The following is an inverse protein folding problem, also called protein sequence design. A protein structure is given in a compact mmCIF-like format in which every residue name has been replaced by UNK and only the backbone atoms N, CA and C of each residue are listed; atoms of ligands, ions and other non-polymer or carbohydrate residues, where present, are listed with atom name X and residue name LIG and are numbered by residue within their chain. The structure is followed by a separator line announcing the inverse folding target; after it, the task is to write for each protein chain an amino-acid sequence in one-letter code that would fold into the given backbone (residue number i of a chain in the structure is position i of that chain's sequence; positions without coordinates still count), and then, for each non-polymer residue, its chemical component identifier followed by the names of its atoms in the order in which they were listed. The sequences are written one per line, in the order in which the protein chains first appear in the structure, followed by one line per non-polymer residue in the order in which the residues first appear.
data_IF_370287249252
#
_entry.id   IF_370287249252
#
_cell.length_a   1.000
_cell.length_b   1.000
_cell.length_c   1.000
_cell.angle_alpha   90.00
_cell.angle_beta   90.00
_cell.angle_gamma   90.00
#
_symmetry.space_group_name_H-M   'P 1'
#
loop_
_entity.id
_entity.type
_entity.pdbx_description
1 polymer ?
#
# COMPACT_ATOMS: atom_id res chain seq x y z
N UNK A 1 -1.45 -1.06 -1.16
CA UNK A 1 -2.65 -1.07 -1.87
C UNK A 1 -2.48 -0.30 -3.12
N UNK A 2 -3.16 -1.55 -4.27
CA UNK A 2 -3.60 -1.16 -5.76
C UNK A 2 -4.44 -0.78 -6.15
N UNK A 3 -4.89 0.12 -7.27
CA UNK A 3 -6.26 0.39 -7.79
C UNK A 3 -5.56 -0.15 -9.59
N UNK A 4 -6.40 -1.13 -10.24
CA UNK A 4 -6.63 -1.28 -11.70
C UNK A 4 -6.22 0.13 -12.25
N UNK A 5 -7.35 1.16 -12.01
CA UNK A 5 -6.98 2.63 -12.66
C UNK A 5 -6.57 3.56 -11.86
N UNK A 6 -5.69 3.72 -11.18
CA UNK A 6 -5.22 5.02 -10.38
C UNK A 6 -5.30 5.93 -10.40
N UNK A 7 -6.13 6.88 -12.01
CA UNK A 7 -6.90 7.66 -12.31
C UNK A 7 -8.13 6.93 -12.87
N UNK A 8 -9.27 7.59 -12.38
CA UNK A 8 -10.80 7.03 -12.95
C UNK A 8 -11.66 8.50 -13.53
N UNK A 9 -12.18 8.35 -14.81
CA UNK A 9 -13.23 9.38 -14.98
C UNK A 9 -14.97 9.58 -14.24
N UNK A 10 -15.29 10.38 -14.11
CA UNK A 10 -16.54 10.38 -13.93
C UNK A 10 -17.60 9.43 -13.79
N UNK A 11 -18.09 8.75 -12.88
CA UNK A 11 -18.75 7.43 -13.74
C UNK A 11 -17.76 6.22 -13.44
N UNK A 12 -16.98 5.99 -14.11
CA UNK A 12 -16.14 4.45 -14.06
C UNK A 12 -15.70 3.81 -12.12
N UNK A 13 -15.68 2.65 -12.42
CA UNK A 13 -15.78 2.18 -11.26
C UNK A 13 -14.01 1.48 -11.27
N UNK A 14 -13.98 1.57 -10.06
CA UNK A 14 -12.03 1.32 -10.09
C UNK A 14 -12.36 0.05 -8.80
N UNK A 15 -11.00 -0.96 -9.56
CA UNK A 15 -11.14 -2.24 -8.55
C UNK A 15 -9.89 -2.18 -7.39
N UNK A 16 -9.83 -1.89 -6.41
CA UNK A 16 -8.76 -1.86 -5.38
C UNK A 16 -8.52 -3.87 -4.90
N UNK A 17 -7.14 -3.53 -4.43
CA UNK A 17 -6.52 -4.56 -3.88
C UNK A 17 -5.13 -4.09 -2.71
N UNK A 18 -5.24 -4.56 -1.33
CA UNK A 18 -4.80 -4.33 -0.30
C UNK A 18 -3.46 -5.70 -0.31
N UNK A 19 -2.18 -5.26 -0.28
CA UNK A 19 -1.42 -6.14 0.36
C UNK A 19 -0.82 -6.15 1.41
N UNK A 20 -1.47 -6.80 2.72
CA UNK A 20 -0.87 -6.74 4.03
C UNK A 20 -0.60 -8.54 4.27
N UNK A 21 0.20 -8.26 5.70
CA UNK A 21 0.74 -9.62 6.33
C UNK A 21 0.68 -9.33 7.70
N UNK A 22 -0.22 -10.65 8.28
CA UNK A 22 0.48 -10.58 9.82
C UNK A 22 1.21 -11.44 9.97
N UNK A 23 2.38 -10.98 10.93
CA UNK A 23 3.88 -12.18 11.04
C UNK A 23 2.97 -13.35 12.19
N UNK A 24 1.94 -13.05 12.78
CA UNK A 24 1.73 -14.24 13.52
C UNK A 24 0.36 -15.16 12.95
N UNK A 25 -0.33 -14.80 11.41
CA UNK A 25 -0.92 -15.90 10.84
C UNK A 25 -2.65 -15.49 11.64
N UNK A 26 -2.61 -14.42 12.08
CA UNK A 26 -4.25 -14.33 12.38
C UNK A 26 -5.00 -13.78 11.51
N UNK A 27 -6.01 -13.78 12.12
CA UNK A 27 -7.14 -13.67 10.61
C UNK A 27 -7.42 -11.73 10.86
N UNK A 28 -6.91 -10.95 9.50
CA UNK A 28 -7.28 -9.62 8.94
C UNK A 28 -8.39 -9.27 8.61
N UNK A 29 -9.11 -8.38 9.37
CA UNK A 29 -10.40 -7.60 9.35
C UNK A 29 -10.24 -6.53 8.43
N UNK A 30 -10.79 -6.42 7.56
CA UNK A 30 -10.19 -4.88 6.46
C UNK A 30 -11.51 -3.98 6.33
N UNK A 31 -11.39 -2.64 6.97
CA UNK A 31 -12.45 -1.64 6.67
C UNK A 31 -12.05 -1.03 5.23
N UNK A 32 -13.12 -0.52 4.61
CA UNK A 32 -12.97 0.75 3.58
C UNK A 32 -13.99 1.78 3.67
N UNK A 33 -13.43 2.82 3.71
CA UNK A 33 -14.24 3.90 3.13
C UNK A 33 -13.78 4.95 2.26
N UNK A 34 -14.38 5.42 1.36
CA UNK A 34 -14.45 6.77 0.72
C UNK A 34 -14.89 8.10 0.79
N UNK A 35 -14.05 8.98 0.34
CA UNK A 35 -14.31 10.10 0.80
C UNK A 35 -13.76 10.83 -0.73
N UNK A 36 -15.02 12.04 -0.98
CA UNK A 36 -14.70 12.68 -2.57
C UNK A 36 -14.04 13.83 -2.20
N UNK A 37 -13.09 14.37 -2.89
CA UNK A 37 -12.47 15.47 -2.97
C UNK A 37 -11.96 16.02 -1.24
N UNK A 38 -11.72 15.46 -0.41
CA UNK A 38 -11.51 15.83 0.88
C UNK A 38 -10.33 17.14 0.55
N UNK A 39 -10.39 17.88 1.85
CA UNK A 39 -9.67 18.86 2.08
C UNK A 39 -7.75 19.03 2.22
N UNK A 40 -7.77 17.62 2.54
CA UNK A 40 -6.17 16.74 2.25
C UNK A 40 -5.93 15.75 1.95
N UNK A 41 -4.90 15.31 1.46
CA UNK A 41 -4.83 13.74 1.08
C UNK A 41 -4.26 12.90 2.28
N UNK A 42 -4.41 13.24 3.53
CA UNK A 42 -3.89 12.38 4.25
C UNK A 42 -5.12 11.36 4.86
N UNK A 43 -4.90 10.39 4.99
CA UNK A 43 -6.24 9.71 5.84
C UNK A 43 -7.53 10.11 6.86
N UNK A 44 -6.72 11.25 7.76
CA UNK A 44 -7.54 12.03 8.63
C UNK A 44 -8.00 12.62 7.77
N UNK A 45 -7.36 13.66 7.09
CA UNK A 45 -8.16 14.97 5.86
C UNK A 45 -9.82 13.81 5.52
N UNK A 46 -9.47 12.84 5.06
CA UNK A 46 -10.65 11.96 4.36
C UNK A 46 -11.61 11.55 5.48
N UNK A 47 -11.03 10.97 6.49
CA UNK A 47 -11.84 10.44 7.66
C UNK A 47 -12.77 12.01 8.23
N UNK A 48 -12.45 13.04 9.08
CA UNK A 48 -13.05 14.13 8.64
C UNK A 48 -13.98 14.74 7.82
N UNK A 49 -13.81 14.48 6.10
CA UNK A 49 -14.59 14.37 4.93
C UNK A 49 -15.99 13.33 5.60
N UNK A 50 -15.50 12.59 5.02
CA UNK A 50 -16.58 11.48 5.41
C UNK A 50 -17.45 11.67 6.79
N UNK A 51 -17.13 12.21 8.03
CA UNK A 51 -17.71 12.72 8.88
C UNK A 51 -18.55 13.53 9.13
N UNK A 52 -18.29 14.50 8.36
CA UNK A 52 -18.87 16.06 7.66
C UNK A 52 -20.01 15.85 6.65
N UNK A 53 -19.76 14.90 5.76
CA UNK A 53 -20.70 14.38 5.08
C UNK A 53 -21.85 13.57 5.62
N UNK A 54 -21.72 12.58 6.40
CA UNK A 54 -22.66 12.00 7.23
C UNK A 54 -23.70 13.01 8.05
N UNK A 55 -23.04 13.80 8.70
CA UNK A 55 -23.51 15.16 9.27
C UNK A 55 -24.44 15.99 8.92
N UNK A 56 -23.74 16.51 7.66
CA UNK A 56 -24.93 17.22 6.44
C UNK A 56 -25.97 16.56 6.09
N UNK A 57 -25.65 15.14 5.60
CA UNK A 57 -26.64 13.86 5.59
C UNK A 57 -27.85 13.73 6.26
N UNK A 58 -27.22 13.05 7.45
CA UNK A 58 -27.96 12.54 8.41
C UNK A 58 -27.85 11.23 8.16
N UNK A 59 -26.97 10.18 7.17
CA UNK A 59 -26.55 9.16 7.05
C UNK A 59 -25.66 8.65 7.01
N UNK A 60 -25.48 7.47 8.09
CA UNK A 60 -23.78 6.98 8.35
C UNK A 60 -22.96 6.59 7.28
N UNK A 61 -21.69 6.37 7.35
CA UNK A 61 -20.90 6.57 6.51
C UNK A 61 -21.41 5.04 5.71
N UNK A 62 -20.94 4.83 4.49
CA UNK A 62 -20.63 3.93 3.53
C UNK A 62 -19.92 3.36 4.00
N UNK A 63 -19.45 1.83 4.62
CA UNK A 63 -18.42 1.29 5.37
C UNK A 63 -18.32 -0.41 4.74
N UNK A 64 -17.56 -0.80 3.93
CA UNK A 64 -17.28 -2.16 3.76
C UNK A 64 -16.20 -3.10 4.84
N UNK A 65 -16.84 -4.30 5.25
CA UNK A 65 -15.91 -4.42 6.20
C UNK A 65 -15.94 -6.16 5.78
N UNK A 66 -14.84 -6.86 6.62
CA UNK A 66 -15.08 -8.25 6.33
C UNK A 66 -13.99 -8.71 6.95
N UNK A 67 -13.13 -9.73 7.38
CA UNK A 67 -12.23 -10.60 7.04
C UNK A 67 -11.69 -11.15 6.42
N UNK A 68 -10.81 -11.05 5.60
CA UNK A 68 -10.32 -11.21 4.26
C UNK A 68 -10.76 -10.63 3.16
N UNK A 69 -11.70 -9.47 3.28
CA UNK A 69 -12.21 -8.65 2.59
C UNK A 69 -10.69 -7.47 1.68
N UNK A 70 -10.07 -8.24 1.26
CA UNK A 70 -8.81 -8.12 0.70
C UNK A 70 -8.96 -6.65 -0.70
N UNK A 71 -10.57 -7.08 -1.26
CA UNK A 71 -10.77 -6.56 -2.59
C UNK A 71 -11.84 -5.72 -2.77
N UNK A 72 -12.02 -4.64 -3.13
CA UNK A 72 -13.25 -3.94 -3.01
C UNK A 72 -13.35 -3.33 -4.67
N UNK A 73 -14.50 -2.80 -4.74
CA UNK A 73 -14.82 -1.90 -5.93
C UNK A 73 -15.22 -0.64 -5.64
N UNK A 74 -15.10 0.15 -6.24
CA UNK A 74 -14.86 1.66 -6.14
C UNK A 74 -15.37 2.35 -6.90
N UNK A 75 -16.45 3.71 -6.85
CA UNK A 75 -17.02 4.47 -8.35
C UNK A 75 -16.74 5.54 -8.29
N UNK A 76 -16.10 5.81 -8.70
CA UNK A 76 -15.84 7.53 -9.37
C UNK A 76 -17.43 8.00 -9.25
N UNK A 77 -18.02 9.31 -8.43
CA UNK A 77 -18.98 9.53 -8.46
C UNK A 77 -19.30 10.32 -9.65
N UNK A 78 -20.46 10.14 -10.62
CA UNK A 78 -20.64 11.45 -12.10
C UNK A 78 -20.67 12.29 -11.70
N UNK A 79 -20.89 12.74 -10.29
CA UNK A 79 -20.81 14.46 -10.61
C UNK A 79 -19.56 14.62 -9.49
N UNK A 80 -18.63 13.77 -9.52
CA UNK A 80 -17.46 14.33 -8.57
C UNK A 80 -16.67 15.53 -8.94
N UNK A 81 -16.33 16.19 -10.39
CA UNK A 81 -15.61 17.26 -10.52
C UNK A 81 -16.53 18.85 -11.14
N UNK A 82 -18.05 18.88 -10.67
CA UNK A 82 -19.13 19.02 -10.90
C UNK A 82 -18.88 20.81 -10.63
N UNK A 83 -18.66 20.23 -8.89
CA UNK A 83 -17.99 21.25 -7.93
C UNK A 83 -16.38 21.86 -7.67
N UNK A 84 -15.72 21.38 -8.42
CA UNK A 84 -14.39 21.66 -8.33
C UNK A 84 -13.84 22.46 -9.16
N UNK A 85 -13.02 23.61 -8.39
CA UNK A 85 -12.65 24.51 -9.39
C UNK A 85 -11.13 24.86 -9.75
N UNK A 86 -11.25 24.72 -11.53
CA UNK A 86 -10.94 24.74 -12.65
C UNK A 86 -9.07 24.07 -11.96
N UNK A 87 -8.37 25.66 -11.35
CA UNK A 87 -7.28 25.61 -10.30
C UNK A 87 -7.08 24.17 -9.58
N UNK A 88 -8.10 23.78 -8.85
CA UNK A 88 -7.92 23.07 -8.14
C UNK A 88 -8.06 21.02 -8.21
N UNK A 89 -8.66 20.85 -9.98
CA UNK A 89 -8.61 19.97 -10.79
C UNK A 89 -7.93 18.70 -11.11
N UNK A 90 -6.43 19.41 -11.02
CA UNK A 90 -4.98 18.75 -10.98
C UNK A 90 -5.49 17.81 -9.78
N UNK A 91 -5.99 18.17 -8.54
CA UNK A 91 -5.79 17.35 -6.94
C UNK A 91 -6.96 16.71 -6.63
N UNK A 92 -8.18 16.86 -7.85
CA UNK A 92 -9.41 16.03 -7.51
C UNK A 92 -8.90 14.87 -7.23
N UNK A 93 -10.12 14.12 -6.74
CA UNK A 93 -9.58 12.34 -6.20
C UNK A 93 -10.87 11.80 -5.61
N UNK A 94 -11.20 10.79 -5.53
CA UNK A 94 -11.33 10.37 -4.35
C UNK A 94 -10.47 9.37 -3.59
N UNK A 95 -10.53 9.69 -2.17
CA UNK A 95 -9.80 9.14 -1.07
C UNK A 95 -10.67 7.77 -0.78
N UNK A 96 -9.55 6.77 -0.43
CA UNK A 96 -10.18 5.43 -0.01
C UNK A 96 -9.25 4.68 1.32
N UNK A 97 -9.76 5.19 2.47
CA UNK A 97 -9.23 4.53 3.86
C UNK A 97 -9.33 3.45 3.88
N UNK A 98 -8.02 2.43 4.02
CA UNK A 98 -8.54 1.18 4.15
C UNK A 98 -7.71 0.76 5.65
N UNK A 99 -8.26 0.24 6.23
CA UNK A 99 -7.99 -0.30 7.90
C UNK A 99 -8.05 -1.51 7.76
N UNK A 100 -6.69 -2.27 8.33
CA UNK A 100 -6.59 -3.64 8.55
C UNK A 100 -5.66 -3.74 10.44
N UNK A 101 -7.19 -4.80 10.90
CA UNK A 101 -6.84 -5.11 11.87
C UNK A 101 -6.77 -6.64 12.26
N UNK A 102 -5.64 -7.05 13.16
CA UNK A 102 -5.68 -8.66 13.32
C UNK A 102 -6.53 -8.79 14.48
N UNK A 103 -8.09 -8.88 14.16
CA UNK A 103 -8.76 -8.90 15.56
C UNK A 103 -9.99 -8.06 14.57
N UNK A 104 -11.15 -7.66 15.69
CA UNK A 104 -12.11 -7.07 15.34
C UNK A 104 -12.48 -5.31 15.24
N UNK A 105 -12.70 -4.73 14.01
CA UNK A 105 -12.90 -3.36 14.02
C UNK A 105 -14.17 -3.12 15.01
N UNK A 106 -14.46 -2.09 15.18
CA UNK A 106 -15.41 -0.97 16.26
C UNK A 106 -15.82 -0.14 16.19
N UNK A 107 -17.15 0.71 16.09
CA UNK A 107 -16.58 2.44 15.78
C UNK A 107 -16.53 2.87 16.91
N UNK A 108 -15.95 3.94 17.09
CA UNK A 108 -15.86 4.69 18.15
C UNK A 108 -16.81 5.59 18.71
N UNK A 109 -17.66 6.05 19.40
CA UNK A 109 -18.52 7.49 19.96
C UNK A 109 -18.11 8.90 19.45
N UNK A 110 -18.39 9.51 18.32
CA UNK A 110 -18.03 10.47 17.46
C UNK A 110 -17.94 11.76 19.01
N UNK A 111 -18.81 11.37 20.03
CA UNK A 111 -18.85 12.39 20.86
C UNK A 111 -17.73 12.51 21.77
N UNK A 112 -16.85 11.60 21.74
CA UNK A 112 -15.56 10.92 22.49
C UNK A 112 -14.10 11.46 21.92
N UNK A 113 -14.23 11.31 20.58
CA UNK A 113 -13.27 11.90 19.61
C UNK A 113 -12.57 13.30 19.54
N UNK A 114 -10.73 12.76 20.41
CA UNK A 114 -10.48 13.75 20.15
C UNK A 114 -10.35 14.11 18.58
N UNK A 115 -9.37 15.42 18.66
CA UNK A 115 -8.72 16.19 16.97
C UNK A 115 -7.97 15.19 16.62
N UNK A 116 -7.78 14.52 15.48
CA UNK A 116 -7.02 13.34 14.72
C UNK A 116 -7.11 12.30 15.60
N UNK A 117 -8.14 11.67 16.31
CA UNK A 117 -7.95 10.21 16.32
C UNK A 117 -9.16 10.05 15.27
N UNK A 118 -9.27 7.84 15.21
CA UNK A 118 -9.13 7.67 13.97
C UNK A 118 -10.93 7.31 14.61
N UNK A 119 -12.18 7.26 13.72
CA UNK A 119 -13.09 6.91 14.12
C UNK A 119 -13.60 5.68 14.71
N UNK A 120 -12.39 4.31 14.91
CA UNK A 120 -12.60 3.30 15.34
C UNK A 120 -11.49 2.48 16.15
N UNK A 121 -11.89 1.72 16.84
CA UNK A 121 -10.39 0.87 17.32
C UNK A 121 -10.54 -0.72 16.98
N UNK A 122 -9.40 -1.15 17.21
CA UNK A 122 -9.06 -2.40 16.73
C UNK A 122 -9.02 -3.04 18.15
N UNK A 123 -9.74 -4.41 17.93
CA UNK A 123 -9.68 -5.00 19.48
C UNK A 123 -9.19 -6.56 19.20
N UNK A 124 -8.52 -7.24 19.99
CA UNK A 124 -8.36 -8.51 19.69
C UNK A 124 -9.95 -9.53 19.97
N UNK A 125 -10.14 -10.34 18.89
CA UNK A 125 -10.79 -11.13 18.91
C UNK A 125 -11.48 -12.01 20.11
N UNK A 126 -10.21 -12.23 20.74
CA UNK A 126 -10.10 -13.18 21.80
C UNK A 126 -10.43 -12.40 23.59
N UNK A 127 -9.99 -11.45 23.45
CA UNK A 127 -10.05 -10.83 24.93
C UNK A 127 -10.75 -9.39 24.91
N UNK A 128 -11.50 -9.36 23.84
CA UNK A 128 -12.02 -7.95 23.47
C UNK A 128 -11.39 -6.68 23.98
N UNK A 129 -9.72 -6.69 24.22
CA UNK A 129 -8.73 -5.30 24.76
C UNK A 129 -8.52 -5.06 23.11
N UNK A 130 -8.58 -3.78 23.48
CA UNK A 130 -8.25 -2.75 22.16
C UNK A 130 -7.01 -3.09 22.16
N UNK A 131 -6.43 -3.08 20.92
CA UNK A 131 -4.98 -3.20 20.05
C UNK A 131 -4.35 -1.47 20.39
N UNK A 132 -3.17 -1.54 20.40
CA UNK A 132 -2.49 0.09 20.66
C UNK A 132 -2.55 0.08 19.08
N UNK A 133 -1.71 1.48 18.67
CA UNK A 133 -2.24 2.19 17.08
C UNK A 133 -0.90 1.10 16.49
N UNK A 134 0.34 1.08 17.33
CA UNK A 134 1.07 -0.30 16.18
C UNK A 134 0.95 -1.77 16.19
N UNK A 135 -0.10 -2.18 16.01
CA UNK A 135 -0.82 -3.42 16.43
C UNK A 135 -1.65 -3.50 14.74
N UNK A 136 -2.06 -2.42 14.18
CA UNK A 136 -2.99 -2.20 13.60
C UNK A 136 -2.27 -1.43 12.30
N UNK A 137 -2.86 -0.87 11.63
CA UNK A 137 -2.56 -0.41 10.12
C UNK A 137 -3.66 0.28 9.69
N UNK A 138 -3.43 2.01 8.94
CA UNK A 138 -4.58 2.58 8.58
C UNK A 138 -3.88 3.29 6.70
N UNK A 139 -4.58 3.23 5.94
CA UNK A 139 -3.75 3.10 4.79
C UNK A 139 -4.90 4.77 4.46
N UNK A 140 -4.51 5.64 2.95
CA UNK A 140 -5.23 5.97 2.25
C UNK A 140 -4.44 5.66 0.48
N UNK A 141 -5.59 5.45 -0.39
CA UNK A 141 -4.87 4.91 -1.70
C UNK A 141 -5.56 6.50 -2.16
N UNK A 142 -5.24 7.31 -2.88
CA UNK A 142 -6.22 8.00 -3.82
C UNK A 142 -6.26 8.09 -5.22
N UNK A 143 -7.42 8.02 -5.94
CA UNK A 143 -7.65 7.53 -7.18
C UNK A 143 -8.21 8.87 -7.76
N UNK A 144 -7.33 9.27 -8.62
CA UNK A 144 -7.32 10.89 -9.38
C UNK A 144 -8.48 10.78 -10.14
N UNK A 145 -9.39 11.85 -10.13
CA UNK A 145 -10.31 12.19 -11.06
C UNK A 145 -9.71 12.45 -12.23
N UNK A 146 -9.99 12.38 -13.63
CA UNK A 146 -9.90 13.07 -14.65
C UNK A 146 -10.44 12.83 -16.11
N UNK A 147 -10.69 13.55 -16.81
CA UNK A 147 -12.02 13.16 -17.78
C UNK A 147 -11.52 12.04 -18.91
N UNK A 148 -10.13 12.69 -18.83
CA UNK A 148 -9.64 11.68 -20.28
C UNK A 148 -8.61 11.06 -20.22
N UNK A 149 -7.59 12.08 -19.04
CA UNK A 149 -6.00 11.07 -18.52
C UNK A 149 -6.51 9.89 -17.98
N UNK A 150 -5.08 9.15 -18.24
CA UNK A 150 -4.82 8.23 -17.29
C UNK A 150 -3.74 7.59 -16.90
N UNK A 151 -3.62 6.35 -15.98
CA UNK A 151 -2.63 5.87 -15.34
C UNK A 151 -2.51 4.38 -15.60
N UNK A 152 -1.30 4.08 -15.90
CA UNK A 152 -1.49 2.13 -15.64
C UNK A 152 -0.35 2.33 -14.23
N UNK A 153 -0.49 0.92 -13.62
CA UNK A 153 0.44 0.82 -13.02
C UNK A 153 1.88 0.23 -13.27
N UNK A 154 2.74 0.48 -12.94
CA UNK A 154 4.45 0.42 -13.59
C UNK A 154 4.14 -1.31 -13.13
N UNK A 155 4.90 -1.97 -14.71
CA UNK A 155 4.93 -3.42 -14.97
C UNK A 155 6.04 -4.10 -14.31
N UNK A 156 6.44 -4.91 -13.61
CA UNK A 156 6.89 -5.84 -12.91
C UNK A 156 7.49 -7.31 -13.86
N UNK A 157 8.29 -6.90 -14.69
CA UNK A 157 8.78 -8.06 -15.76
C UNK A 157 9.69 -9.34 -14.82
N UNK A 158 10.61 -8.93 -13.58
CA UNK A 158 11.29 -9.83 -13.40
C UNK A 158 11.92 -9.49 -12.09
N UNK A 159 12.21 -10.60 -11.02
CA UNK A 159 12.84 -10.50 -9.85
C UNK A 159 14.39 -11.12 -10.31
N UNK A 160 15.20 -10.89 -10.04
CA UNK A 160 16.69 -11.14 -9.98
C UNK A 160 17.33 -11.54 -8.28
N UNK A 161 18.11 -12.78 -8.63
CA UNK A 161 18.41 -13.27 -7.28
C UNK A 161 20.12 -13.14 -7.75
N UNK A 162 21.01 -12.20 -7.77
CA UNK A 162 22.89 -12.38 -7.74
C UNK A 162 22.62 -12.09 -9.37
N UNK A 163 21.86 -11.35 -10.31
CA UNK A 163 22.21 -11.41 -11.17
C UNK A 163 21.14 -12.64 -12.12
N UNK A 164 20.44 -13.46 -11.58
CA UNK A 164 19.92 -14.73 -12.55
C UNK A 164 18.30 -14.46 -12.02
N UNK A 165 17.64 -14.83 -13.09
CA UNK A 165 16.07 -14.66 -12.88
C UNK A 165 15.83 -15.48 -11.26
N UNK A 166 14.60 -14.33 -10.76
CA UNK A 166 13.83 -15.55 -9.65
C UNK A 166 12.35 -15.73 -9.71
N UNK A 167 12.31 -16.86 -10.23
CA UNK A 167 10.48 -17.09 -10.35
C UNK A 167 9.72 -17.18 -8.98
N UNK A 168 8.91 -17.07 -9.25
CA UNK A 168 8.04 -17.04 -7.90
C UNK A 168 7.77 -18.02 -7.50
N UNK A 169 7.94 -19.26 -7.89
CA UNK A 169 7.30 -20.53 -7.75
C UNK A 169 9.07 -20.70 -6.89
N UNK A 170 10.27 -20.31 -7.34
CA UNK A 170 11.63 -20.71 -6.66
C UNK A 170 11.69 -20.14 -5.32
N UNK A 171 12.05 -21.63 -4.05
CA UNK A 171 12.59 -20.91 -2.90
C UNK A 171 13.58 -21.14 -3.05
N UNK A 172 14.51 -19.75 -2.55
CA UNK A 172 16.30 -19.83 -2.47
C UNK A 172 16.56 -20.21 -0.64
N UNK A 173 17.29 -20.89 -0.99
CA UNK A 173 18.16 -21.16 0.57
C UNK A 173 19.02 -20.45 0.54
N UNK A 174 19.32 -20.22 2.10
CA UNK A 174 20.14 -19.30 2.33
C UNK A 174 20.70 -19.41 3.96
N UNK A 175 22.06 -19.05 4.25
CA UNK A 175 22.43 -19.12 5.67
C UNK A 175 22.13 -17.99 6.46
N UNK A 176 21.89 -17.58 7.34
CA UNK A 176 21.82 -16.32 7.90
C UNK A 176 22.91 -15.91 8.31
N UNK A 177 23.20 -14.37 8.96
CA UNK A 177 24.07 -14.02 9.55
C UNK A 177 23.78 -14.93 10.86
N UNK A 178 25.56 -14.70 11.18
CA UNK A 178 25.72 -15.23 12.66
C UNK A 178 25.54 -14.40 14.06
N UNK A 179 24.56 -13.43 13.78
CA UNK A 179 24.03 -12.20 14.78
C UNK A 179 22.64 -11.91 14.24
N UNK A 180 21.97 -10.90 14.75
CA UNK A 180 20.70 -10.11 14.62
C UNK A 180 21.13 -8.72 14.26
N UNK A 181 21.78 -8.16 13.09
CA UNK A 181 22.11 -7.11 12.57
C UNK A 181 20.83 -5.98 12.37
N UNK A 182 20.62 -5.04 12.81
CA UNK A 182 19.86 -3.71 12.49
C UNK A 182 20.29 -3.47 10.68
N UNK A 183 21.71 -3.48 10.83
CA UNK A 183 21.60 -2.89 9.37
C UNK A 183 23.04 -3.57 8.74
N UNK A 184 23.11 -3.96 7.18
CA UNK A 184 23.33 -5.05 6.86
C UNK A 184 24.79 -5.21 6.91
N UNK A 185 25.72 -4.08 6.91
CA UNK A 185 26.85 -3.82 7.24
C UNK A 185 27.45 -5.03 8.60
N UNK A 186 26.23 -4.99 9.16
CA UNK A 186 26.84 -5.31 10.86
C UNK A 186 26.73 -6.80 10.43
N UNK A 187 26.06 -7.59 9.81
CA UNK A 187 26.08 -8.94 9.71
C UNK A 187 26.96 -9.26 9.53
N UNK A 188 27.86 -10.42 10.46
CA UNK A 188 28.56 -11.62 10.24
C UNK A 188 28.47 -12.74 9.98
N UNK A 189 29.17 -13.15 8.68
CA UNK A 189 29.11 -13.87 7.83
C UNK A 189 27.60 -14.24 7.00
N UNK A 190 26.93 -15.40 7.01
CA UNK A 190 26.02 -15.63 6.39
C UNK A 190 26.06 -15.39 4.47
N UNK A 191 25.23 -15.78 3.62
CA UNK A 191 24.76 -15.38 2.43
C UNK A 191 24.19 -13.83 2.55
N UNK A 192 24.67 -13.20 1.36
CA UNK A 192 24.38 -11.78 1.21
C UNK A 192 23.55 -11.36 -0.16
N UNK A 193 23.01 -12.05 -0.74
CA UNK A 193 22.55 -11.73 -2.10
C UNK A 193 22.27 -10.35 -2.65
N UNK A 194 22.09 -10.29 -3.76
CA UNK A 194 21.93 -9.21 -4.68
C UNK A 194 20.76 -9.07 -5.69
N UNK A 195 19.71 -8.46 -4.80
CA UNK A 195 18.60 -8.40 -5.21
C UNK A 195 18.41 -7.53 -6.40
N UNK A 196 17.36 -7.49 -7.61
CA UNK A 196 17.22 -6.55 -8.22
C UNK A 196 15.45 -6.84 -9.09
N UNK A 197 14.90 -5.45 -9.19
CA UNK A 197 13.37 -5.79 -9.80
C UNK A 197 13.89 -4.85 -11.25
N UNK A 198 13.57 -5.70 -12.31
CA UNK A 198 13.70 -5.21 -13.73
C UNK A 198 11.88 -4.45 -14.04
N UNK A 199 11.38 -3.68 -14.80
CA UNK A 199 10.74 -3.34 -15.36
C UNK A 199 10.51 -3.52 -16.25
N UNK A 200 8.78 -3.74 -16.69
CA UNK A 200 8.40 -3.67 -18.05
C UNK A 200 8.61 -2.11 -19.15
N UNK A 201 8.82 -2.61 -20.14
CA UNK A 201 9.62 -1.27 -20.71
C UNK A 201 8.38 0.15 -20.85
N UNK A 202 7.98 0.89 -20.56
CA UNK A 202 6.88 2.48 -20.24
C UNK A 202 6.33 2.16 -19.29
N UNK A 203 7.39 1.09 -18.10
CA UNK A 203 7.03 1.36 -17.05
C UNK A 203 6.46 2.67 -16.43
N UNK A 204 7.54 3.68 -16.51
CA UNK A 204 8.00 4.92 -16.41
C UNK A 204 6.86 6.43 -17.59
N UNK A 205 5.97 6.65 -17.51
CA UNK A 205 4.89 7.22 -18.53
C UNK A 205 5.75 8.57 -18.47
N UNK A 206 5.35 9.37 -19.50
CA UNK A 206 5.73 10.94 -19.90
C UNK A 206 5.24 11.57 -20.66
N UNK A 207 4.52 12.36 -20.51
CA UNK A 207 3.80 13.17 -21.63
C UNK A 207 2.93 14.59 -21.21
N UNK A 208 1.97 15.05 -21.72
CA UNK A 208 1.25 16.27 -21.45
C UNK A 208 -0.35 15.47 -20.59
N UNK A 209 -0.20 15.98 -19.72
CA UNK A 209 -1.93 15.70 -19.00
C UNK A 209 -2.27 16.60 -19.54
N UNK A 210 -4.24 15.82 -19.22
CA UNK A 210 -5.11 16.66 -19.31
C UNK A 210 -5.25 18.06 -19.55
N UNK A 211 -4.36 18.69 -18.68
CA UNK A 211 -4.55 19.87 -18.21
C UNK A 211 -3.52 20.78 -19.04
N UNK A 212 -3.10 20.08 -20.11
CA UNK A 212 -1.54 20.36 -21.09
C UNK A 212 -0.68 20.82 -20.12
N UNK A 213 -0.43 20.24 -19.08
CA UNK A 213 1.31 20.12 -18.20
C UNK A 213 1.85 19.11 -18.34
N UNK A 214 3.05 19.25 -18.93
CA UNK A 214 4.48 18.49 -19.00
C UNK A 214 4.56 17.66 -18.01
N UNK A 215 4.65 16.28 -17.56
CA UNK A 215 4.80 14.97 -16.42
C UNK A 215 6.27 14.38 -17.17
N UNK A 216 6.87 13.46 -16.00
CA UNK A 216 7.64 12.44 -16.06
C UNK A 216 7.25 11.71 -14.80
N UNK A 217 6.84 10.58 -14.79
CA UNK A 217 6.84 9.77 -13.86
C UNK A 217 7.96 9.13 -13.19
N UNK A 218 7.82 9.57 -11.56
CA UNK A 218 9.13 8.58 -10.63
C UNK A 218 8.96 7.17 -10.57
N UNK A 219 9.55 6.55 -10.74
CA UNK A 219 9.49 5.30 -10.29
C UNK A 219 10.23 4.94 -9.24
N UNK A 220 9.58 4.18 -8.23
CA UNK A 220 10.37 3.76 -6.95
C UNK A 220 9.76 2.59 -6.64
N UNK A 221 11.06 1.55 -5.94
CA UNK A 221 10.76 0.09 -5.64
C UNK A 221 11.24 -0.14 -3.99
N UNK A 222 9.79 -0.40 -3.54
CA UNK A 222 10.01 -0.86 -2.04
C UNK A 222 10.21 -1.93 -1.81
N UNK A 223 11.29 -2.49 -0.80
CA UNK A 223 11.36 -3.65 -0.35
C UNK A 223 11.12 -3.70 0.82
N UNK A 224 10.32 -5.49 1.07
CA UNK A 224 9.78 -5.46 2.55
C UNK A 224 9.98 -7.13 2.58
N UNK A 225 9.87 -7.59 3.63
CA UNK A 225 10.56 -8.87 4.56
C UNK A 225 9.84 -9.59 5.81
N UNK A 226 9.07 -10.45 5.95
CA UNK A 226 8.69 -10.71 7.61
C UNK A 226 10.00 -11.36 8.38
N UNK A 227 11.11 -11.31 7.59
CA UNK A 227 12.36 -11.41 8.75
C UNK A 227 13.72 -11.08 7.45
N UNK A 228 15.03 -10.44 8.10
CA UNK A 228 15.85 -9.79 7.67
C UNK A 228 16.07 -8.56 7.56
N UNK A 229 17.26 -7.72 6.70
CA UNK A 229 17.58 -6.86 6.57
C UNK A 229 17.80 -6.48 5.49
N UNK A 230 17.41 -5.23 5.00
CA UNK A 230 17.53 -4.76 3.55
C UNK A 230 18.90 -3.88 3.69
N UNK A 231 19.37 -3.58 2.76
CA UNK A 231 20.60 -2.00 2.58
C UNK A 231 19.93 -1.02 2.56
N UNK A 232 18.90 -1.13 1.47
CA UNK A 232 17.81 0.29 1.19
C UNK A 232 16.12 -0.47 1.08
N UNK A 233 15.66 0.30 1.90
CA UNK A 233 13.75 -0.07 2.14
C UNK A 233 13.74 0.93 0.80
N UNK A 234 14.16 1.03 0.17
CA UNK A 234 13.72 2.67 -1.02
C UNK A 234 14.60 2.35 -2.19
N UNK A 235 14.46 1.79 -3.47
CA UNK A 235 15.13 2.14 -4.72
C UNK A 235 14.43 2.85 -5.43
N UNK A 236 15.01 3.20 -6.81
CA UNK A 236 14.56 3.77 -7.78
C UNK A 236 14.75 3.14 -8.97
N UNK A 237 13.91 3.11 -10.34
CA UNK A 237 14.17 1.75 -11.91
C UNK A 237 15.49 2.46 -11.76
N UNK A 238 15.91 3.53 -11.97
CA UNK A 238 17.30 3.68 -12.51
C UNK A 238 18.39 3.15 -11.38
N UNK A 239 18.38 2.76 -10.34
CA UNK A 239 19.33 1.82 -10.08
C UNK A 239 18.60 0.65 -8.63
N UNK A 240 18.08 -0.15 -9.44
CA UNK A 240 17.01 -1.09 -9.11
C UNK A 240 17.55 -1.82 -7.83
N UNK A 241 19.22 -2.25 -7.96
CA UNK A 241 19.82 -3.10 -7.06
C UNK A 241 19.80 -2.92 -5.79
N UNK A 242 19.89 -3.61 -4.94
CA UNK A 242 19.58 -4.07 -3.62
C UNK A 242 19.93 -5.18 -3.04
N UNK A 243 20.44 -5.22 -1.27
CA UNK A 243 21.12 -6.74 -1.02
C UNK A 243 19.94 -6.63 0.33
N UNK A 244 19.87 -8.13 0.87
CA UNK A 244 19.03 -8.79 1.56
C UNK A 244 20.04 -9.78 2.59
N UNK A 245 19.93 -9.53 3.54
CA UNK A 245 20.72 -10.74 4.83
C UNK A 245 19.40 -11.18 5.51
N UNK A 246 19.46 -12.49 5.82
CA UNK A 246 18.59 -13.09 7.01
C UNK A 246 19.70 -13.11 8.23
N UNK A 247 18.35 -12.74 9.21
CA UNK A 247 19.03 -12.28 10.62
C UNK A 247 19.15 -13.55 11.81
N UNK A 248 19.84 -13.82 12.40
CA UNK A 248 20.21 -15.37 12.66
C UNK A 248 18.77 -15.78 13.67
N UNK A 249 17.47 -14.70 14.23
CA UNK A 249 16.50 -15.35 14.62
C UNK A 249 15.73 -16.13 13.17
N UNK A 250 16.31 -15.24 12.24
CA UNK A 250 14.96 -16.21 11.51
C UNK A 250 15.76 -17.56 10.93
N UNK A 251 16.65 -18.32 11.71
CA UNK A 251 17.18 -19.81 11.45
C UNK A 251 15.65 -20.67 11.52
N UNK A 252 15.54 -21.48 10.18
CA UNK A 252 15.19 -22.71 10.18
C UNK A 252 13.93 -22.36 9.71
N UNK A 253 13.46 -21.09 9.42
CA UNK A 253 12.29 -20.69 9.20
C UNK A 253 12.37 -20.29 8.28
N UNK A 254 10.88 -19.74 7.12
CA UNK A 254 10.72 -19.54 5.78
C UNK A 254 10.11 -18.37 6.07
N UNK A 255 10.86 -17.45 4.86
CA UNK A 255 10.04 -15.58 5.11
C UNK A 255 9.86 -15.23 3.37
N UNK A 256 8.89 -14.81 3.44
CA UNK A 256 8.28 -13.84 2.32
C UNK A 256 8.83 -12.33 1.88
N UNK A 257 9.37 -12.29 0.72
CA UNK A 257 10.46 -11.04 0.64
C UNK A 257 9.19 -10.14 -0.44
N UNK A 258 8.76 -8.73 -0.01
CA UNK A 258 7.88 -7.92 -1.36
C UNK A 258 8.91 -7.14 -2.20
N UNK A 259 8.93 -6.72 -3.09
CA UNK A 259 8.94 -5.92 -3.99
C UNK A 259 7.63 -5.22 -4.76
N UNK A 260 7.82 -4.17 -4.20
CA UNK A 260 6.53 -3.00 -4.23
C UNK A 260 6.91 -1.50 -5.00
N UNK A 261 6.84 -1.79 -6.56
CA UNK A 261 6.90 -0.75 -8.00
C UNK A 261 5.60 0.04 -7.33
N UNK A 262 6.35 1.90 -7.38
CA UNK A 262 4.67 2.51 -7.37
C UNK A 262 5.45 3.58 -7.91
N UNK A 263 4.92 4.22 -8.67
CA UNK A 263 4.90 5.52 -9.37
C UNK A 263 4.48 6.78 -8.75
N UNK A 264 4.84 7.91 -9.39
CA UNK A 264 4.35 9.11 -8.44
C UNK A 264 2.82 9.42 -8.55
N UNK A 265 2.10 9.06 -9.54
CA UNK A 265 0.18 9.29 -9.92
C UNK A 265 -0.21 8.50 -9.34
N UNK A 266 0.41 7.53 -8.44
CA UNK A 266 -0.76 6.31 -7.70
C UNK A 266 -0.19 5.14 -8.43
N UNK A 267 0.24 4.63 -9.58
CA UNK A 267 0.21 3.17 -9.68
C UNK A 267 1.18 2.74 -8.58
N UNK A 268 0.61 1.40 -8.74
CA UNK A 268 1.22 0.14 -7.51
C UNK A 268 1.46 -1.08 -8.21
N UNK A 269 2.64 -1.53 -8.51
CA UNK A 269 2.53 -2.75 -8.50
C UNK A 269 3.51 -3.48 -7.63
N UNK A 270 3.11 -5.50 -7.13
CA UNK A 270 4.00 -5.57 -6.41
C UNK A 270 4.29 -7.26 -6.67
N UNK A 271 5.46 -7.84 -6.59
CA UNK A 271 5.31 -9.32 -6.61
C UNK A 271 6.33 -9.97 -5.27
N UNK A 272 6.29 -10.77 -5.02
CA UNK A 272 6.85 -11.93 -3.80
C UNK A 272 7.70 -13.01 -4.14
N UNK A 273 8.74 -13.15 -2.95
CA UNK A 273 9.43 -13.92 -3.28
C UNK A 273 9.59 -14.68 -1.79
N UNK A 274 9.88 -16.29 -1.95
CA UNK A 274 10.11 -17.13 -0.63
C UNK A 274 11.43 -17.28 -0.67
N UNK A 275 12.09 -17.41 1.02
CA UNK A 275 13.38 -18.17 1.15
C UNK A 275 13.67 -18.71 1.96
N UNK A 276 14.49 -19.50 2.55
CA UNK A 276 14.10 -20.86 4.03
C UNK A 276 15.42 -20.61 4.23
N UNK A 277 15.63 -19.74 5.50
CA UNK A 277 17.13 -19.91 6.34
C UNK A 277 17.38 -20.92 6.97
N UNK A 278 18.83 -21.11 7.07
CA UNK A 278 19.25 -22.31 7.34
C UNK A 278 19.30 -22.50 9.02
#
# INVERSE_FOLDING_TARGET
MQADAPFAAPGEQVHLRALYHDPFGRPVSLSWMTCENPPDTSPIGCLHKIAADAAQSGQAPAVQEGVGLDEIDVGAPATALDSVPDAALANAMVGVVTVACPGVLSPRDPSTLGTGELPFRCNEDTTGAELPFERWAVSVKRIFLRRIDKNQNPGIEQVSWDGAPWPDTEVKVVRPCSNDPNHLEDCKGGDRPRLSVSLTPGAAEFGKDELGRDFQEQVVIQYYATEGTFEFDVRTDESPGNRWVARKAASGESHMLWFVVRDNRGGVSWTSRQVQVL
#
